data_IF_846486700120
#
_entry.id   IF_846486700120
#
_cell.length_a   1.000
_cell.length_b   1.000
_cell.length_c   1.000
_cell.angle_alpha   90.00
_cell.angle_beta   90.00
_cell.angle_gamma   90.00
#
_symmetry.space_group_name_H-M   'P 1'
#
loop_
_entity.id
_entity.type
_entity.pdbx_description
1 polymer ?
#
# COMPACT_ATOMS: atom_id res chain seq x y z
N UNK A 1 -58.65 -6.59 -3.73
CA UNK A 1 -57.72 -6.18 -2.72
C UNK A 1 -56.23 -5.61 -2.80
N UNK A 2 -56.06 -4.87 -1.73
CA UNK A 2 -55.08 -3.69 -1.79
C UNK A 2 -53.53 -4.93 -1.77
N UNK A 3 -52.68 -4.36 -2.49
CA UNK A 3 -51.32 -4.18 -2.44
C UNK A 3 -50.81 -3.64 -1.59
N UNK A 4 -50.46 -3.60 -0.41
CA UNK A 4 -49.41 -3.40 0.42
C UNK A 4 -48.62 -2.98 0.37
N UNK A 5 -48.05 -1.37 0.13
CA UNK A 5 -46.88 -1.45 0.08
C UNK A 5 -46.16 -1.49 1.62
N UNK A 6 -45.19 -2.16 1.40
CA UNK A 6 -44.22 -2.63 2.81
C UNK A 6 -43.47 -0.96 3.27
N UNK A 7 -43.88 -0.28 4.64
CA UNK A 7 -43.43 1.23 5.00
C UNK A 7 -41.69 0.68 5.27
N UNK A 8 -40.82 1.53 4.35
CA UNK A 8 -39.42 1.75 5.01
C UNK A 8 -39.41 2.46 6.01
N UNK A 9 -39.20 1.31 6.97
CA UNK A 9 -39.07 2.51 8.64
C UNK A 9 -37.78 2.50 8.50
N UNK A 10 -37.10 4.05 7.85
CA UNK A 10 -35.98 4.88 7.97
C UNK A 10 -35.21 4.68 9.36
N UNK A 11 -34.33 4.08 9.76
CA UNK A 11 -33.75 3.85 11.45
C UNK A 11 -32.63 5.17 11.27
N UNK A 12 -33.10 5.93 12.31
CA UNK A 12 -32.04 7.20 12.20
C UNK A 12 -30.70 7.01 12.65
N UNK A 13 -29.80 7.77 11.59
CA UNK A 13 -28.56 7.41 11.59
C UNK A 13 -27.76 7.89 13.10
N UNK A 14 -26.90 7.31 14.17
CA UNK A 14 -26.13 8.10 15.03
C UNK A 14 -25.72 9.45 14.71
N UNK A 15 -25.59 10.59 15.70
CA UNK A 15 -25.48 11.59 15.60
C UNK A 15 -24.00 11.87 14.80
N UNK A 16 -23.45 12.23 14.05
CA UNK A 16 -21.64 11.98 13.76
C UNK A 16 -21.65 10.82 12.53
N UNK A 17 -22.53 9.96 11.59
CA UNK A 17 -22.54 9.55 10.39
C UNK A 17 -22.85 10.82 9.09
N UNK A 18 -22.34 11.27 8.39
CA UNK A 18 -22.82 12.24 7.59
C UNK A 18 -23.91 11.30 6.83
N UNK A 19 -24.98 12.29 6.45
CA UNK A 19 -26.21 11.76 5.70
C UNK A 19 -25.80 11.40 4.18
N UNK A 20 -25.99 10.13 4.18
CA UNK A 20 -25.42 9.19 2.98
C UNK A 20 -26.12 10.04 1.63
N UNK A 21 -26.87 10.48 1.24
CA UNK A 21 -27.59 11.60 0.74
C UNK A 21 -26.95 13.16 0.12
N UNK A 22 -25.70 13.47 0.77
CA UNK A 22 -24.94 14.75 0.25
C UNK A 22 -24.09 13.88 -1.51
N UNK A 23 -24.45 15.04 -2.35
CA UNK A 23 -23.60 14.38 -3.69
C UNK A 23 -22.24 15.17 -3.17
N UNK A 24 -21.40 14.02 -2.72
CA UNK A 24 -20.09 14.20 -2.35
C UNK A 24 -19.10 14.32 -4.15
N UNK A 25 -19.61 14.51 -4.76
CA UNK A 25 -18.72 14.74 -6.57
C UNK A 25 -18.09 15.98 -6.40
N UNK A 26 -18.49 16.84 -5.22
CA UNK A 26 -17.41 18.32 -5.13
C UNK A 26 -17.15 18.51 -3.78
N UNK A 27 -16.71 17.56 -3.07
CA UNK A 27 -15.34 17.58 -2.31
C UNK A 27 -14.27 18.03 -2.95
N UNK A 28 -13.64 18.81 -2.60
CA UNK A 28 -12.22 19.72 -2.87
C UNK A 28 -11.68 19.61 -1.20
N UNK A 29 -9.97 19.71 -1.63
CA UNK A 29 -9.19 20.28 -0.62
C UNK A 29 -9.45 20.81 0.58
N UNK A 30 -10.27 22.34 0.49
CA UNK A 30 -10.93 23.29 0.97
C UNK A 30 -11.70 22.80 1.94
N UNK A 31 -12.56 21.25 1.57
CA UNK A 31 -13.48 20.84 2.67
C UNK A 31 -12.04 20.22 3.86
N UNK A 32 -11.57 20.66 3.80
CA UNK A 32 -10.48 19.82 5.39
C UNK A 32 -9.67 21.19 5.74
N UNK A 33 -9.48 20.69 7.58
CA UNK A 33 -8.41 21.48 7.98
C UNK A 33 -7.34 21.72 7.06
N UNK A 34 -7.13 22.72 7.56
CA UNK A 34 -5.10 23.24 6.79
C UNK A 34 -4.46 22.76 7.56
N UNK A 35 -3.41 22.10 6.69
CA UNK A 35 -2.57 20.49 7.34
C UNK A 35 -2.86 19.42 7.05
N UNK A 36 -4.37 19.17 7.03
CA UNK A 36 -4.48 17.79 6.39
C UNK A 36 -4.02 17.12 5.33
N UNK A 37 -3.50 15.97 5.72
CA UNK A 37 -2.16 15.28 4.85
C UNK A 37 -3.29 14.05 4.04
N UNK A 38 -2.95 14.13 2.43
CA UNK A 38 -3.41 13.31 1.41
C UNK A 38 -2.79 12.48 1.25
N UNK A 39 -2.37 11.07 1.46
CA UNK A 39 -1.42 10.04 0.73
C UNK A 39 -2.22 9.32 0.28
N UNK A 40 -1.03 7.94 -0.09
CA UNK A 40 -1.08 6.85 -1.16
C UNK A 40 -0.44 6.25 0.17
N UNK A 41 -0.48 4.93 -0.42
CA UNK A 41 -0.41 3.59 0.75
C UNK A 41 0.29 2.54 -0.05
N UNK A 42 1.09 1.68 0.18
CA UNK A 42 1.74 0.54 -0.57
C UNK A 42 1.83 -0.66 0.76
N UNK A 43 2.68 -1.85 0.26
CA UNK A 43 3.17 -2.42 1.33
C UNK A 43 4.27 -3.47 0.32
N UNK A 44 5.36 -4.06 0.66
CA UNK A 44 6.36 -4.20 -0.05
C UNK A 44 6.35 -5.44 -0.77
N UNK A 45 5.39 -6.54 -0.25
CA UNK A 45 5.35 -7.75 -0.84
C UNK A 45 4.58 -7.34 -2.24
N UNK A 46 3.57 -6.42 -2.08
CA UNK A 46 2.42 -6.11 -3.43
C UNK A 46 3.56 -5.33 -4.35
N UNK A 47 4.33 -4.54 -4.03
CA UNK A 47 4.65 -3.51 -5.31
C UNK A 47 6.15 -3.64 -5.63
N UNK A 48 7.21 -4.49 -4.36
CA UNK A 48 8.72 -4.31 -4.79
C UNK A 48 9.44 -5.43 -5.58
N UNK A 49 9.02 -6.41 -5.44
CA UNK A 49 9.55 -7.30 -6.59
C UNK A 49 10.67 -7.71 -6.59
N UNK A 50 11.93 -8.03 -7.13
CA UNK A 50 12.89 -8.52 -7.30
C UNK A 50 13.43 -9.30 -5.81
N UNK A 51 12.67 -10.44 -5.32
CA UNK A 51 12.36 -11.48 -4.88
C UNK A 51 13.39 -11.88 -4.42
N UNK A 52 14.59 -12.22 -5.10
CA UNK A 52 15.69 -12.63 -4.75
C UNK A 52 16.98 -11.59 -5.30
N UNK A 53 16.61 -10.95 -4.94
CA UNK A 53 17.96 -9.78 -5.63
C UNK A 53 17.99 -9.06 -4.59
N UNK A 54 19.50 -8.48 -4.76
CA UNK A 54 20.10 -7.46 -3.59
C UNK A 54 19.98 -7.82 -2.17
N UNK A 55 20.36 -9.39 -2.15
CA UNK A 55 20.54 -10.22 -0.61
C UNK A 55 19.13 -10.88 -0.03
N UNK A 56 17.70 -9.99 -0.39
CA UNK A 56 16.78 -10.68 -0.20
C UNK A 56 16.60 -12.20 -0.37
N UNK A 57 15.70 -12.69 1.13
CA UNK A 57 15.81 -13.90 1.80
C UNK A 57 14.17 -14.17 1.21
N UNK A 58 13.65 -15.28 0.97
CA UNK A 58 12.74 -15.92 0.74
C UNK A 58 11.82 -15.44 2.23
N UNK A 59 10.39 -14.57 2.15
CA UNK A 59 9.62 -14.36 2.68
C UNK A 59 8.26 -15.80 2.95
N UNK A 60 7.40 -15.69 3.69
CA UNK A 60 6.28 -16.99 4.11
C UNK A 60 5.59 -16.67 2.75
N UNK A 61 5.47 -15.18 2.13
CA UNK A 61 4.65 -15.15 0.90
C UNK A 61 5.26 -15.81 -0.21
N UNK A 62 6.63 -15.41 -0.57
CA UNK A 62 7.40 -16.06 -1.72
C UNK A 62 7.14 -17.58 -1.93
N UNK A 63 6.95 -18.18 -0.44
CA UNK A 63 6.76 -19.47 -0.38
C UNK A 63 5.56 -20.12 -0.67
N UNK A 64 4.87 -19.46 -0.06
CA UNK A 64 3.46 -20.05 0.10
C UNK A 64 2.77 -20.15 -1.86
N UNK A 65 3.36 -18.53 -2.37
CA UNK A 65 2.58 -18.02 -3.55
C UNK A 65 3.30 -19.38 -4.66
N UNK A 66 4.68 -19.85 -4.36
CA UNK A 66 5.63 -20.28 -5.30
C UNK A 66 5.44 -21.93 -4.94
N UNK A 67 4.86 -22.45 -3.52
CA UNK A 67 4.34 -23.91 -3.31
C UNK A 67 2.29 -24.27 -3.41
N UNK A 68 1.81 -23.36 -3.53
CA UNK A 68 0.62 -23.52 -3.39
C UNK A 68 -0.01 -22.43 -4.55
N UNK A 69 0.05 -21.88 -5.60
CA UNK A 69 -0.19 -21.24 -6.37
C UNK A 69 -2.25 -21.49 -6.79
N UNK A 70 -2.64 -22.36 -6.21
CA UNK A 70 -4.45 -22.54 -6.61
C UNK A 70 -4.95 -21.61 -5.44
N UNK A 71 -3.93 -21.43 -4.22
CA UNK A 71 -4.71 -20.38 -3.34
C UNK A 71 -4.55 -19.00 -3.75
N UNK A 72 -4.16 -18.21 -5.06
CA UNK A 72 -3.88 -17.11 -5.70
C UNK A 72 -4.76 -17.55 -7.04
N UNK A 73 -6.23 -16.57 -7.02
CA UNK A 73 -6.29 -16.37 -8.30
C UNK A 73 -6.53 -16.74 -9.29
N UNK A 74 -5.09 -15.90 -10.31
CA UNK A 74 -4.52 -16.12 -11.20
C UNK A 74 -3.39 -16.69 -10.98
N UNK A 75 -2.81 -17.31 -9.66
CA UNK A 75 -1.70 -18.14 -10.15
C UNK A 75 -0.46 -17.06 -9.88
N UNK A 76 -0.80 -15.78 -10.31
CA UNK A 76 0.47 -15.33 -9.98
C UNK A 76 1.56 -15.54 -8.62
N UNK A 77 2.20 -14.97 -8.72
CA UNK A 77 3.31 -14.23 -7.66
C UNK A 77 4.05 -12.99 -7.58
N UNK A 78 4.75 -12.71 -6.25
CA UNK A 78 5.25 -11.25 -6.28
C UNK A 78 6.90 -11.01 -6.92
N UNK A 79 7.11 -12.12 -7.15
CA UNK A 79 8.32 -12.18 -7.97
C UNK A 79 9.25 -10.81 -8.71
N UNK A 80 8.06 -9.76 -9.47
CA UNK A 80 8.42 -8.44 -9.81
C UNK A 80 7.36 -7.90 -9.61
N UNK A 81 6.03 -7.74 -9.37
CA UNK A 81 4.57 -7.38 -8.72
C UNK A 81 4.97 -6.00 -9.45
N UNK A 82 4.90 -5.05 -8.85
CA UNK A 82 4.80 -3.74 -9.33
C UNK A 82 6.58 -2.74 -9.88
N UNK A 83 7.35 -3.96 -9.55
CA UNK A 83 9.24 -3.36 -9.77
C UNK A 83 9.58 -2.30 -9.11
N UNK A 84 8.35 -1.75 -8.20
CA UNK A 84 9.11 -0.76 -7.33
C UNK A 84 10.43 -0.90 -6.70
N UNK A 85 11.01 -2.14 -6.67
CA UNK A 85 12.71 -2.51 -6.66
C UNK A 85 13.62 -1.14 -7.37
N UNK A 86 13.09 -1.42 -8.58
CA UNK A 86 14.15 -0.44 -9.59
C UNK A 86 13.04 0.56 -9.80
N UNK A 87 11.71 0.79 -9.40
CA UNK A 87 10.95 2.33 -10.05
C UNK A 87 10.65 2.94 -9.55
N UNK A 88 11.14 2.63 -7.79
CA UNK A 88 10.47 3.93 -7.42
C UNK A 88 10.79 4.87 -7.40
N UNK A 89 11.67 5.98 -7.85
CA UNK A 89 12.33 7.26 -8.25
C UNK A 89 11.07 7.58 -9.36
N UNK A 90 10.30 7.02 -10.17
CA UNK A 90 9.61 7.44 -11.06
C UNK A 90 8.12 7.47 -10.45
N UNK A 91 8.26 6.31 -9.29
CA UNK A 91 6.60 5.96 -9.24
C UNK A 91 6.47 7.28 -7.72
N UNK A 92 7.44 7.84 -7.55
CA UNK A 92 7.91 8.90 -6.32
C UNK A 92 7.43 10.29 -6.98
N UNK A 93 8.19 10.35 -7.92
CA UNK A 93 7.88 11.40 -8.82
C UNK A 93 6.20 11.82 -9.52
N UNK A 94 5.82 10.66 -9.62
CA UNK A 94 4.47 10.77 -9.91
C UNK A 94 3.37 10.45 -8.80
N UNK A 95 3.26 10.51 -7.76
CA UNK A 95 3.19 10.58 -6.59
C UNK A 95 2.76 12.23 -6.14
N UNK A 96 4.30 12.88 -6.14
CA UNK A 96 4.10 13.97 -6.30
C UNK A 96 3.14 15.43 -7.09
N UNK A 97 3.46 15.00 -8.00
CA UNK A 97 2.75 15.22 -9.57
C UNK A 97 1.49 15.12 -9.14
N UNK A 98 0.68 14.12 -8.86
CA UNK A 98 -0.67 13.85 -8.53
C UNK A 98 -1.26 14.86 -7.33
N UNK A 99 -0.27 15.22 -6.41
CA UNK A 99 -0.39 16.41 -5.16
C UNK A 99 -0.39 15.66 -3.72
N UNK A 100 -0.10 14.23 -3.97
CA UNK A 100 -0.34 13.78 -2.26
C UNK A 100 1.09 14.69 -1.29
N UNK A 101 0.58 14.98 -0.06
CA UNK A 101 1.32 15.53 1.06
C UNK A 101 2.15 13.93 1.80
N UNK A 102 1.86 12.70 1.60
CA UNK A 102 1.97 11.95 2.37
C UNK A 102 2.26 10.23 1.41
N UNK A 103 3.39 9.70 1.91
CA UNK A 103 3.34 7.96 1.36
C UNK A 103 3.66 6.92 2.46
N UNK A 104 2.85 5.82 2.41
CA UNK A 104 2.62 5.42 3.45
C UNK A 104 3.65 3.74 3.18
N UNK A 105 4.53 2.98 3.39
CA UNK A 105 5.16 2.22 2.90
C UNK A 105 5.68 1.06 3.89
N UNK A 106 5.51 0.20 3.96
CA UNK A 106 5.90 -1.07 4.92
C UNK A 106 7.57 -1.34 4.37
N UNK A 107 8.38 -2.12 4.86
CA UNK A 107 10.13 -2.57 4.91
C UNK A 107 9.72 -3.78 5.03
N UNK A 108 10.35 -4.35 4.32
CA UNK A 108 10.11 -6.38 4.18
C UNK A 108 11.14 -6.42 4.93
N UNK A 109 11.22 -6.81 5.82
CA UNK A 109 11.73 -7.96 6.70
C UNK A 109 13.12 -8.78 5.94
N UNK A 110 12.67 -9.47 5.49
CA UNK A 110 13.31 -10.49 4.91
C UNK A 110 14.33 -9.83 3.79
N UNK A 111 14.79 -8.75 3.38
CA UNK A 111 15.31 -7.69 2.78
C UNK A 111 16.12 -7.33 3.62
N UNK A 112 16.31 -6.61 4.72
CA UNK A 112 16.94 -6.24 5.43
C UNK A 112 17.94 -6.83 6.10
N UNK A 113 16.65 -8.12 6.84
CA UNK A 113 17.67 -9.06 7.83
C UNK A 113 17.16 -10.33 7.22
N UNK A 114 17.89 -10.96 6.04
CA UNK A 114 17.59 -12.28 5.33
C UNK A 114 17.24 -13.74 6.38
N UNK A 115 17.87 -13.82 7.42
CA UNK A 115 17.64 -14.55 8.41
C UNK A 115 16.70 -14.62 9.35
N UNK A 116 16.21 -13.15 9.56
CA UNK A 116 14.66 -12.80 10.74
C UNK A 116 15.28 -12.59 11.50
N UNK A 117 16.89 -12.69 12.07
CA UNK A 117 17.57 -11.89 13.14
C UNK A 117 18.92 -11.52 13.06
N UNK A 118 19.42 -10.76 13.94
CA UNK A 118 20.53 -9.93 13.92
C UNK A 118 21.59 -10.83 13.49
N UNK A 119 21.68 -12.09 14.32
CA UNK A 119 22.79 -12.86 14.41
C UNK A 119 22.72 -13.48 13.55
N UNK A 120 22.24 -13.69 12.37
CA UNK A 120 22.39 -14.05 11.17
C UNK A 120 23.11 -13.18 9.75
N UNK A 121 23.42 -12.02 10.44
CA UNK A 121 23.72 -11.21 9.44
C UNK A 121 22.41 -9.85 9.46
N UNK A 122 23.19 -8.47 8.88
CA UNK A 122 22.34 -7.80 8.03
C UNK A 122 22.49 -7.51 6.82
N UNK A 123 21.13 -7.30 6.12
CA UNK A 123 21.81 -6.74 4.33
C UNK A 123 21.72 -5.57 4.16
N UNK A 124 23.21 -4.93 3.92
CA UNK A 124 23.27 -3.64 3.73
C UNK A 124 22.57 -3.02 2.91
N UNK A 125 22.89 -3.96 1.38
CA UNK A 125 22.02 -3.41 0.10
C UNK A 125 20.75 -2.73 0.21
N UNK A 126 19.58 -3.70 1.19
CA UNK A 126 18.29 -3.64 1.65
C UNK A 126 18.08 -2.65 2.37
N UNK A 127 19.11 -2.01 3.36
CA UNK A 127 19.53 -0.78 3.85
C UNK A 127 19.54 0.10 3.01
N UNK A 128 20.38 0.11 1.76
CA UNK A 128 20.48 1.31 1.19
C UNK A 128 19.67 1.81 0.19
N UNK A 129 18.57 0.78 -0.40
CA UNK A 129 17.49 0.52 -1.34
C UNK A 129 16.24 1.89 -0.66
N UNK A 130 16.01 1.24 1.24
CA UNK A 130 14.85 1.83 1.59
C UNK A 130 15.61 2.78 2.01
N UNK A 131 16.79 3.28 2.44
CA UNK A 131 17.61 4.61 2.44
C UNK A 131 17.09 5.88 0.74
N UNK A 132 17.51 4.89 0.34
CA UNK A 132 17.37 5.93 -1.27
C UNK A 132 15.82 6.38 -1.26
N UNK A 133 15.08 5.05 -1.05
CA UNK A 133 13.29 5.22 -1.11
C UNK A 133 13.39 7.18 -0.28
N UNK A 134 13.41 6.36 0.83
CA UNK A 134 13.07 7.81 1.98
C UNK A 134 13.78 8.95 1.28
N UNK A 135 14.89 9.27 0.63
CA UNK A 135 15.94 10.33 0.48
C UNK A 135 14.80 10.96 -0.95
N UNK A 136 14.93 9.93 -1.61
CA UNK A 136 13.81 10.31 -3.05
C UNK A 136 12.16 10.91 -2.48
N UNK A 137 11.36 10.58 -1.33
CA UNK A 137 10.45 10.74 -0.94
C UNK A 137 10.61 12.46 -0.15
N UNK A 138 11.73 12.56 0.42
CA UNK A 138 11.85 13.74 1.12
C UNK A 138 12.50 15.30 0.22
N UNK A 139 12.99 14.71 -1.35
CA UNK A 139 13.54 15.22 -2.13
C UNK A 139 12.20 15.75 -2.77
N UNK A 140 11.36 15.31 -2.98
CA UNK A 140 10.25 15.86 -3.66
C UNK A 140 8.72 16.52 -3.08
#
# INVERSE_FOLDING_TARGET
MESGKLSEKTVPFPPGVLPADKDNSKITRHDFPDGFLFGSATSAYQVEGAAAIGGKSISVWDDLSSRNPGGIDDQSNGNIAADMYHKFKEDIRMMKQMGFDSYRFSISWTRVLPGGRWSAGVNREGIDFYNDVIDTILKY
#
